data_IF_540208301169
#
_entry.id   IF_540208301169
#
_cell.length_a   1.000
_cell.length_b   1.000
_cell.length_c   1.000
_cell.angle_alpha   90.00
_cell.angle_beta   90.00
_cell.angle_gamma   90.00
#
_symmetry.space_group_name_H-M   'P 1'
#
loop_
_entity.id
_entity.type
_entity.pdbx_description
1 polymer ?
#
# COMPACT_ATOMS: atom_id res chain seq x y z
N UNK A 1 -7.97 25.74 -3.16
CA UNK A 1 -8.64 24.88 -2.69
C UNK A 1 -7.77 23.44 -2.57
N UNK A 2 -7.61 22.87 -2.00
CA UNK A 2 -7.26 21.22 -1.60
C UNK A 2 -8.64 20.29 -2.46
N UNK A 3 -8.72 20.16 -2.97
CA UNK A 3 -9.30 18.80 -3.68
C UNK A 3 -10.01 17.71 -2.27
N UNK A 4 -11.11 17.79 -2.28
CA UNK A 4 -11.54 16.51 -1.09
C UNK A 4 -12.01 15.92 -2.03
N UNK A 5 -11.97 14.30 -1.46
CA UNK A 5 -12.49 13.12 -1.82
C UNK A 5 -13.26 12.82 -0.43
N UNK A 6 -14.51 12.13 -0.45
CA UNK A 6 -14.87 11.20 0.81
C UNK A 6 -15.10 9.69 0.65
N UNK A 7 -14.65 8.94 1.81
CA UNK A 7 -14.08 7.87 1.20
C UNK A 7 -15.37 7.17 2.61
N UNK A 8 -15.73 6.41 2.59
CA UNK A 8 -16.80 5.14 3.75
C UNK A 8 -16.09 4.06 4.09
N UNK A 9 -16.25 3.42 5.15
CA UNK A 9 -16.43 2.21 6.08
C UNK A 9 -17.12 1.70 7.13
N UNK A 10 -17.36 0.89 7.62
CA UNK A 10 -18.05 0.28 8.53
C UNK A 10 -17.93 1.47 10.03
N UNK A 11 -16.99 2.06 9.80
CA UNK A 11 -17.53 3.34 11.00
C UNK A 11 -17.69 4.41 10.28
N UNK A 12 -18.75 4.28 9.29
CA UNK A 12 -18.96 5.66 8.51
C UNK A 12 -18.01 6.70 7.63
N UNK A 13 -18.17 7.44 7.47
CA UNK A 13 -17.42 8.71 6.57
C UNK A 13 -16.28 9.57 6.62
N UNK A 14 -15.16 9.64 5.73
CA UNK A 14 -14.46 10.47 6.39
C UNK A 14 -13.83 11.37 5.12
N UNK A 15 -13.24 12.83 5.49
CA UNK A 15 -12.87 13.69 4.32
C UNK A 15 -11.77 13.07 4.36
N UNK A 16 -10.66 13.13 2.90
CA UNK A 16 -9.45 12.85 2.68
C UNK A 16 -9.07 13.95 1.73
N UNK A 17 -7.77 14.61 1.62
CA UNK A 17 -7.64 15.33 0.51
C UNK A 17 -6.89 14.78 -0.73
N UNK A 18 -7.23 14.91 -1.72
CA UNK A 18 -7.01 14.10 -3.13
C UNK A 18 -5.02 14.18 -3.49
N UNK A 19 -4.46 14.82 -2.64
CA UNK A 19 -3.30 15.00 -2.48
C UNK A 19 -2.73 13.33 -2.02
N UNK A 20 -3.47 12.74 -1.30
CA UNK A 20 -2.93 11.63 -0.24
C UNK A 20 -3.72 10.86 -1.62
N UNK A 21 -2.65 9.33 -1.52
CA UNK A 21 -2.95 8.12 -1.87
C UNK A 21 -2.90 7.51 -1.19
N UNK A 22 -3.26 7.04 0.25
CA UNK A 22 -3.65 6.63 1.12
C UNK A 22 -4.89 6.99 1.04
N UNK A 23 -5.99 6.12 2.04
CA UNK A 23 -7.66 6.12 1.92
C UNK A 23 -7.52 6.29 3.44
N UNK A 24 -9.13 5.69 3.85
CA UNK A 24 -9.71 5.65 4.65
C UNK A 24 -8.78 4.87 6.46
N UNK A 25 -8.47 3.68 5.81
CA UNK A 25 -7.93 2.60 6.92
C UNK A 25 -6.58 3.42 7.29
N UNK A 26 -5.84 4.27 6.58
CA UNK A 26 -4.78 4.89 6.95
C UNK A 26 -5.10 6.14 7.53
N UNK A 27 -6.09 6.70 7.03
CA UNK A 27 -6.26 8.08 8.21
C UNK A 27 -6.68 7.28 9.42
N UNK A 28 -7.42 6.53 9.57
CA UNK A 28 -8.09 5.89 10.72
C UNK A 28 -6.90 5.48 12.18
N UNK A 29 -5.63 4.77 11.01
CA UNK A 29 -4.68 4.19 12.11
C UNK A 29 -3.45 5.45 12.15
N UNK A 30 -3.67 6.87 11.60
CA UNK A 30 -2.96 8.22 11.77
C UNK A 30 -3.90 8.45 13.13
N UNK A 31 -5.12 8.56 12.99
CA UNK A 31 -6.02 9.13 14.01
C UNK A 31 -5.91 7.85 15.77
N UNK A 32 -5.22 6.51 15.73
CA UNK A 32 -5.41 5.70 16.47
C UNK A 32 -3.88 5.32 17.25
N UNK A 33 -3.07 5.59 16.01
CA UNK A 33 -1.23 5.40 16.29
C UNK A 33 -0.52 6.18 16.47
N UNK A 34 -0.37 6.91 17.54
CA UNK A 34 0.57 8.71 17.75
C UNK A 34 1.79 7.61 18.88
N UNK A 35 2.57 5.95 18.96
CA UNK A 35 3.21 5.77 19.66
C UNK A 35 4.26 6.11 19.54
N UNK A 36 4.97 6.74 18.23
CA UNK A 36 6.17 6.82 18.54
C UNK A 36 6.42 8.09 18.05
N UNK A 37 7.97 8.43 17.47
CA UNK A 37 8.04 9.56 16.58
C UNK A 37 8.25 9.46 15.10
N UNK A 38 8.68 8.24 14.92
CA UNK A 38 8.66 8.11 13.13
C UNK A 38 7.75 6.94 12.96
N UNK A 39 7.99 7.60 11.46
CA UNK A 39 6.53 6.57 10.61
C UNK A 39 7.51 5.72 9.58
N UNK A 40 6.45 5.49 8.50
CA UNK A 40 7.04 4.12 7.71
C UNK A 40 7.29 4.78 6.15
N UNK A 41 7.46 6.28 6.48
CA UNK A 41 8.14 6.49 5.14
C UNK A 41 9.56 7.06 5.33
N UNK A 42 9.83 6.86 6.93
CA UNK A 42 11.39 6.26 7.29
C UNK A 42 12.06 5.41 6.91
N UNK A 43 11.31 4.20 6.55
CA UNK A 43 11.69 2.88 5.94
C UNK A 43 11.37 2.26 4.49
N UNK A 44 12.41 3.27 3.72
CA UNK A 44 11.85 2.98 2.65
C UNK A 44 12.27 1.47 1.96
N UNK A 45 13.17 0.90 2.25
CA UNK A 45 13.08 -0.39 1.82
C UNK A 45 12.41 -1.69 2.71
N UNK A 46 11.61 -1.24 3.73
CA UNK A 46 10.68 -1.97 3.99
C UNK A 46 9.37 -1.59 3.13
N UNK A 47 9.00 -0.72 2.74
CA UNK A 47 8.00 0.22 1.74
C UNK A 47 7.99 -0.55 0.45
N UNK A 48 9.36 -0.92 0.08
CA UNK A 48 9.64 -1.61 -1.40
C UNK A 48 9.42 -3.11 -0.74
N UNK A 49 10.20 -3.77 0.12
CA UNK A 49 9.50 -5.06 0.34
C UNK A 49 8.02 -5.41 0.60
N UNK A 50 7.01 -4.16 1.06
CA UNK A 50 5.61 -4.66 0.72
C UNK A 50 5.03 -4.51 -0.46
N UNK A 51 5.39 -3.55 -1.09
CA UNK A 51 4.96 -3.30 -2.62
C UNK A 51 5.47 -4.66 -3.66
N UNK A 52 6.66 -4.96 -3.59
CA UNK A 52 7.14 -6.55 -4.13
C UNK A 52 6.52 -7.57 -3.83
N UNK A 53 5.80 -7.50 -2.67
CA UNK A 53 4.76 -8.39 -2.07
C UNK A 53 3.12 -8.40 -3.17
N UNK A 54 2.92 -7.23 -2.95
CA UNK A 54 1.67 -6.83 -3.91
C UNK A 54 1.88 -7.33 -4.99
N UNK A 55 3.07 -6.50 -5.69
CA UNK A 55 3.02 -7.10 -7.23
C UNK A 55 3.43 -8.50 -7.38
N UNK A 56 3.73 -9.45 -6.53
CA UNK A 56 4.33 -10.37 -7.04
C UNK A 56 2.15 -11.85 -6.89
N UNK A 57 2.10 -10.98 -5.88
CA UNK A 57 0.68 -11.66 -5.30
C UNK A 57 -0.53 -11.30 -6.67
N UNK A 58 -0.48 -9.98 -7.27
CA UNK A 58 -1.06 -9.86 -8.41
C UNK A 58 -1.15 -10.28 -9.40
N UNK A 59 0.32 -10.73 -9.98
CA UNK A 59 0.50 -11.24 -10.91
C UNK A 59 0.55 -12.91 -10.71
N UNK A 60 0.47 -13.55 -9.54
CA UNK A 60 0.10 -15.10 -9.45
C UNK A 60 -1.24 -15.17 -9.33
N UNK A 61 -2.26 -14.26 -8.88
CA UNK A 61 -3.68 -14.16 -8.96
C UNK A 61 -4.14 -13.83 -10.21
N UNK A 62 -3.62 -12.99 -11.08
CA UNK A 62 -3.90 -12.83 -12.37
C UNK A 62 -3.33 -14.65 -13.52
N UNK A 63 -2.26 -15.23 -13.05
CA UNK A 63 -2.06 -16.29 -13.51
C UNK A 63 -3.05 -17.43 -13.20
N UNK A 64 -3.72 -17.52 -11.95
CA UNK A 64 -4.89 -18.62 -11.53
C UNK A 64 -6.23 -17.67 -11.94
N UNK A 65 -6.04 -16.95 -13.00
CA UNK A 65 -7.56 -16.38 -13.29
C UNK A 65 -8.81 -15.93 -11.99
N UNK A 66 -7.96 -15.70 -10.59
CA UNK A 66 -8.52 -15.33 -9.40
C UNK A 66 -8.82 -14.09 -9.40
N UNK A 67 -8.04 -13.18 -10.20
CA UNK A 67 -8.06 -11.67 -10.44
C UNK A 67 -8.38 -11.37 -11.80
N UNK A 68 -9.29 -10.68 -12.66
CA UNK A 68 -9.02 -10.08 -13.88
C UNK A 68 -7.86 -9.58 -13.99
N UNK A 69 -7.54 -9.68 -15.60
CA UNK A 69 -6.22 -9.31 -15.94
C UNK A 69 -5.76 -8.18 -16.18
N UNK A 70 -7.12 -6.79 -16.52
CA UNK A 70 -6.41 -5.55 -16.50
C UNK A 70 -6.12 -4.82 -14.92
N UNK A 71 -7.07 -5.44 -14.11
CA UNK A 71 -6.98 -5.22 -12.74
C UNK A 71 -5.92 -5.41 -11.77
N UNK A 72 -5.33 -6.86 -12.50
CA UNK A 72 -4.21 -7.65 -12.05
C UNK A 72 -2.76 -6.49 -12.84
N UNK A 73 -3.09 -6.02 -14.01
CA UNK A 73 -1.97 -5.28 -14.64
C UNK A 73 -1.37 -4.18 -14.51
N UNK A 74 -2.93 -3.22 -13.82
CA UNK A 74 -2.93 -1.65 -13.44
C UNK A 74 -2.43 -2.20 -11.96
N UNK A 75 -2.37 -3.51 -11.27
CA UNK A 75 -2.04 -3.36 -9.70
C UNK A 75 -0.39 -3.20 -10.03
N UNK A 76 -0.32 -4.19 -10.81
CA UNK A 76 1.45 -4.36 -10.89
C UNK A 76 2.38 -3.20 -11.65
N UNK A 77 1.51 -2.15 -12.53
CA UNK A 77 1.67 -1.34 -13.37
C UNK A 77 2.08 -0.42 -11.59
N UNK A 78 1.02 -0.18 -11.33
CA UNK A 78 0.88 0.66 -10.17
C UNK A 78 2.53 0.74 -8.86
N UNK A 79 2.77 -0.94 -9.07
CA UNK A 79 3.45 -1.52 -8.26
C UNK A 79 5.15 -0.87 -8.70
N UNK A 80 5.47 -1.20 -10.15
CA UNK A 80 5.88 -0.87 -10.47
C UNK A 80 6.50 0.51 -10.60
N UNK A 81 5.97 1.40 -10.91
CA UNK A 81 6.03 2.96 -10.71
C UNK A 81 6.65 3.81 -9.38
N UNK A 82 6.03 2.49 -8.00
CA UNK A 82 6.26 2.65 -6.82
C UNK A 82 7.92 2.22 -6.67
N UNK A 83 7.79 1.11 -7.49
CA UNK A 83 9.83 0.24 -6.99
C UNK A 83 10.68 0.97 -8.20
N UNK A 84 10.60 1.33 -9.36
CA UNK A 84 11.46 2.08 -9.95
C UNK A 84 11.36 3.10 -10.08
N UNK A 85 10.77 4.32 -10.03
CA UNK A 85 10.52 5.50 -10.18
C UNK A 85 10.33 6.23 -8.60
N UNK A 86 10.22 5.39 -7.40
CA UNK A 86 9.44 5.76 -6.33
C UNK A 86 9.02 7.10 -6.16
N UNK A 87 7.16 6.60 -7.30
CA UNK A 87 6.39 7.43 -6.88
C UNK A 87 5.33 6.87 -5.54
N UNK A 88 5.29 7.64 -4.99
CA UNK A 88 4.05 7.61 -3.63
C UNK A 88 5.10 6.95 -2.19
N UNK A 89 6.40 7.24 -2.51
CA UNK A 89 7.23 7.11 -1.27
C UNK A 89 6.65 7.56 -0.28
N UNK A 90 6.21 8.80 -0.39
CA UNK A 90 6.31 9.90 1.05
C UNK A 90 5.04 9.22 1.39
N UNK A 91 3.75 8.62 0.74
CA UNK A 91 2.70 8.16 1.27
C UNK A 91 2.06 7.00 2.25
N UNK A 92 3.53 6.77 2.98
CA UNK A 92 3.27 5.93 4.55
C UNK A 92 3.26 6.60 5.69
N UNK A 93 2.59 7.44 6.23
CA UNK A 93 2.81 8.20 7.10
C UNK A 93 2.44 7.30 8.37
N UNK A 94 2.14 5.80 8.35
CA UNK A 94 1.46 5.38 9.52
C UNK A 94 2.82 5.24 10.54
N UNK A 95 2.70 4.95 11.52
CA UNK A 95 3.40 5.00 13.37
C UNK A 95 4.14 3.61 13.01
N UNK A 96 5.53 3.33 13.44
CA UNK A 96 6.04 2.54 12.92
C UNK A 96 5.97 0.64 14.05
N UNK A 97 4.88 1.80 15.55
CA UNK A 97 4.49 0.99 15.87
C UNK A 97 2.99 0.66 16.04
N UNK A 98 2.47 -0.62 15.59
CA UNK A 98 1.12 -0.40 15.08
C UNK A 98 0.29 -1.87 15.98
N UNK A 99 -1.43 -2.24 16.35
CA UNK A 99 -1.36 -3.32 16.80
C UNK A 99 -1.63 -4.60 15.61
N UNK A 100 -1.55 -5.62 16.76
CA UNK A 100 -1.63 -6.91 15.72
C UNK A 100 -0.50 -6.94 14.95
N UNK A 101 -0.40 -7.63 13.79
CA UNK A 101 0.33 -8.58 12.77
C UNK A 101 0.49 -7.59 11.27
N UNK A 102 0.54 -6.05 11.48
CA UNK A 102 1.01 -4.84 10.93
C UNK A 102 -0.15 -4.67 10.15
N UNK A 103 -1.17 -4.86 10.43
CA UNK A 103 -2.69 -4.39 9.26
C UNK A 103 -2.79 -3.01 8.99
N UNK A 104 -2.05 -2.43 9.97
CA UNK A 104 -2.37 -0.37 9.55
C UNK A 104 -1.62 -0.41 7.90
N UNK A 105 -0.21 -0.59 7.99
CA UNK A 105 0.90 -1.02 7.28
C UNK A 105 0.44 -1.63 5.82
N UNK A 106 -0.13 -2.74 6.44
CA UNK A 106 -0.40 -3.54 4.93
C UNK A 106 -1.51 -3.12 4.29
N UNK A 107 -2.53 -2.64 4.88
CA UNK A 107 -3.82 -1.45 4.40
C UNK A 107 -3.42 0.05 3.82
N UNK A 108 -2.48 0.45 4.39
CA UNK A 108 -2.08 1.39 3.72
C UNK A 108 -1.22 1.24 2.49
N UNK A 109 -0.52 -0.23 2.45
CA UNK A 109 0.01 -0.01 0.72
C UNK A 109 -1.07 -0.23 -0.08
N UNK A 110 -2.20 -1.73 0.31
CA UNK A 110 -3.02 -1.83 -0.45
C UNK A 110 -3.51 -0.44 -1.11
N UNK A 111 -4.34 0.40 0.03
CA UNK A 111 -4.63 1.72 -0.79
C UNK A 111 -4.01 2.75 -1.41
N UNK A 112 -2.65 2.84 -0.96
CA UNK A 112 -1.48 3.45 -2.00
C UNK A 112 -1.64 2.60 -3.52
N UNK A 113 -1.36 1.77 -3.47
CA UNK A 113 -1.20 0.81 -4.56
C UNK A 113 -2.66 1.06 -5.54
N UNK A 114 -3.42 0.87 -5.14
CA UNK A 114 -5.34 0.64 -5.64
C UNK A 114 -5.37 2.28 -6.08
N UNK A 115 -5.26 3.65 -4.88
CA UNK A 115 -5.10 4.89 -6.06
C UNK A 115 -4.22 4.92 -7.19
N UNK A 116 -3.18 4.46 -6.85
CA UNK A 116 -2.18 5.09 -7.84
C UNK A 116 -2.36 4.14 -8.81
N UNK A 117 -3.08 3.17 -9.50
CA UNK A 117 -3.48 2.24 -10.32
C UNK A 117 -4.94 2.89 -10.75
N UNK A 118 -5.65 3.07 -9.70
CA UNK A 118 -6.79 4.05 -10.40
C UNK A 118 -6.49 5.31 -11.19
N UNK A 119 -5.44 6.22 -10.43
CA UNK A 119 -5.10 7.45 -11.18
C UNK A 119 -4.39 7.21 -12.74
N UNK A 120 -3.34 6.01 -12.82
CA UNK A 120 -2.82 5.48 -14.25
C UNK A 120 -3.91 5.11 -14.90
N UNK A 121 -5.18 4.80 -14.95
CA UNK A 121 -6.06 4.00 -15.36
C UNK A 121 -7.25 5.62 -16.14
N UNK A 122 -7.05 6.21 -15.34
CA UNK A 122 -7.62 8.11 -15.41
C UNK A 122 -8.92 7.71 -14.45
N UNK A 123 -8.85 7.21 -13.86
CA UNK A 123 -9.68 7.39 -12.67
C UNK A 123 -9.86 8.07 -11.36
N UNK A 124 -10.82 8.85 -10.87
CA UNK A 124 -10.40 9.52 -9.24
C UNK A 124 -10.03 8.37 -8.32
N UNK A 125 -9.15 8.97 -7.54
CA UNK A 125 -8.63 8.48 -6.02
C UNK A 125 -10.17 7.91 -5.35
N UNK A 126 -10.20 6.83 -4.57
CA UNK A 126 -11.01 6.58 -3.96
C UNK A 126 -12.54 5.60 -5.01
N UNK A 127 -12.23 5.54 -6.26
CA UNK A 127 -12.89 5.09 -7.22
C UNK A 127 -13.25 3.47 -7.11
N UNK A 128 -13.08 2.89 -5.80
CA UNK A 128 -12.97 1.15 -5.06
C UNK A 128 -13.69 0.34 -6.02
N UNK A 129 -14.73 1.01 -6.91
CA UNK A 129 -15.75 0.19 -7.34
C UNK A 129 -14.92 -0.43 -8.49
N UNK A 130 -13.81 0.27 -9.21
CA UNK A 130 -13.00 -0.22 -10.00
C UNK A 130 -11.67 -1.06 -9.39
N UNK A 131 -10.71 -0.88 -8.45
CA UNK A 131 -9.68 -1.35 -7.95
C UNK A 131 -9.96 -0.88 -6.56
N UNK A 132 -10.26 -2.09 -6.05
CA UNK A 132 -10.44 -2.14 -4.31
C UNK A 132 -9.33 -2.14 -3.74
N UNK A 133 -8.95 -1.88 -2.56
CA UNK A 133 -7.68 -2.29 -1.82
C UNK A 133 -7.69 -3.39 -0.95
N UNK A 134 -8.61 -3.48 -0.99
CA UNK A 134 -8.88 -5.13 -0.02
C UNK A 134 -9.05 -6.40 -0.55
N UNK A 135 -10.19 -5.90 -1.44
CA UNK A 135 -10.53 -6.85 -2.44
C UNK A 135 -9.94 -7.57 -3.48
N UNK A 136 -8.58 -6.67 -4.55
CA UNK A 136 -8.08 -6.71 -5.50
C UNK A 136 -7.06 -6.57 -4.64
N UNK A 137 -6.17 -4.86 -4.33
CA UNK A 137 -4.95 -5.42 -3.98
C UNK A 137 -3.94 -6.63 -3.21
N UNK A 138 -5.34 -6.68 -2.15
CA UNK A 138 -4.73 -7.95 -1.01
C UNK A 138 -5.55 -8.76 -1.18
N UNK A 139 -6.07 -9.45 -2.70
CA UNK A 139 -6.80 -10.60 -3.06
C UNK A 139 -6.02 -11.86 -2.48
N UNK A 140 -6.16 -12.87 -2.26
CA UNK A 140 -5.44 -14.28 -1.78
C UNK A 140 -4.55 -13.80 -0.66
N UNK A 141 -4.38 -12.79 0.34
CA UNK A 141 -3.58 -12.65 0.93
C UNK A 141 -4.37 -12.42 2.88
N UNK A 142 -3.25 -12.81 3.64
CA UNK A 142 -3.31 -12.35 4.90
C UNK A 142 -2.27 -11.43 5.75
N UNK A 143 -2.81 -10.42 6.00
CA UNK A 143 -1.44 -9.82 6.82
C UNK A 143 -0.41 -10.21 7.62
N UNK A 144 -0.73 -11.54 7.93
CA UNK A 144 0.37 -12.56 8.47
C UNK A 144 1.21 -13.01 7.55
N UNK A 145 0.76 -13.22 6.04
CA UNK A 145 1.82 -13.47 5.23
C UNK A 145 2.38 -12.33 4.46
N UNK A 146 1.65 -10.84 4.62
CA UNK A 146 1.86 -10.01 3.41
C UNK A 146 3.25 -9.03 3.93
N UNK A 147 2.36 -8.72 5.61
CA UNK A 147 3.64 -7.76 6.49
C UNK A 147 4.65 -8.64 6.58
N UNK A 148 4.98 -9.98 7.63
CA UNK A 148 6.47 -10.50 8.18
C UNK A 148 7.52 -10.44 6.51
N UNK A 149 6.49 -11.21 5.36
CA UNK A 149 7.38 -11.34 4.03
C UNK A 149 7.40 -9.91 3.85
N UNK A 150 7.12 -8.88 3.36
CA UNK A 150 7.55 -7.58 3.30
C UNK A 150 8.98 -7.20 4.01
N UNK A 151 8.61 -7.38 5.30
CA UNK A 151 9.64 -6.95 6.03
C UNK A 151 10.89 -8.19 6.31
N UNK A 152 10.75 -9.38 5.69
CA UNK A 152 12.19 -9.85 5.09
C UNK A 152 12.57 -9.49 4.27
N UNK A 153 11.91 -8.83 3.19
CA UNK A 153 12.11 -8.94 1.94
C UNK A 153 12.81 -7.39 2.27
N UNK A 154 12.44 -6.47 2.95
CA UNK A 154 13.31 -5.05 3.08
C UNK A 154 14.64 -5.34 4.01
N UNK A 155 14.60 -6.12 4.93
CA UNK A 155 15.76 -6.32 5.74
C UNK A 155 16.67 -7.14 5.14
N UNK A 156 16.60 -7.81 4.11
CA UNK A 156 17.20 -8.59 3.46
C UNK A 156 17.85 -7.35 2.80
N UNK A 157 17.16 -6.36 1.95
CA UNK A 157 17.85 -5.65 0.95
C UNK A 157 18.29 -4.41 1.60
N UNK A 158 18.29 -4.25 2.98
CA UNK A 158 19.14 -2.97 3.86
C UNK A 158 20.11 -3.95 3.97
N UNK A 159 20.00 -5.09 4.51
CA UNK A 159 21.49 -5.75 5.13
C UNK A 159 22.51 -6.00 4.03
N UNK A 160 22.23 -6.31 2.55
CA UNK A 160 23.03 -6.69 1.43
C UNK A 160 23.69 -5.76 1.00
N UNK A 161 22.84 -4.23 1.00
CA UNK A 161 23.45 -3.30 0.19
C UNK A 161 24.48 -2.91 1.85
N UNK A 162 23.98 -2.96 2.57
CA UNK A 162 25.22 -1.93 3.58
C UNK A 162 26.35 -2.96 3.54
N UNK A 163 25.87 -4.78 3.84
CA UNK A 163 26.86 -5.54 3.33
C UNK A 163 28.78 -5.34 2.39
N UNK A 164 27.84 -4.01 1.64
CA UNK A 164 28.75 -4.11 -0.11
C UNK A 164 29.38 -2.33 -0.09
N UNK A 165 28.96 -1.53 1.06
CA UNK A 165 30.05 -0.81 2.03
C UNK A 165 30.72 -0.07 2.37
N UNK A 166 31.18 -1.32 3.02
CA UNK A 166 31.61 -1.59 4.40
C UNK A 166 32.98 -2.44 3.25
#
# INVERSE_FOLDING_TARGET
>A
MTEIRIEEDLLGKREISNEHYYGIHTLRALENFQISRGCMNDEPDFIRGMVQVKKATALTNKQLKVLPSDVADAIVAACDAILDDGRCMDQFPTDSFQGGAGTSINMNTNEVVANLALEMLGYPKGTYDVIHPNDDVNKSQSTNDAYPTGFRLGAVSYTHLRAHET
#
